data_IF_126263529874
#
_entry.id   IF_126263529874
#
_cell.length_a   1.000
_cell.length_b   1.000
_cell.length_c   1.000
_cell.angle_alpha   90.00
_cell.angle_beta   90.00
_cell.angle_gamma   90.00
#
_symmetry.space_group_name_H-M   'P 1'
#
loop_
_entity.id
_entity.type
_entity.pdbx_description
1 polymer ?
#
# COMPACT_ATOMS: atom_id res chain seq x y z
N UNK A 1 7.96 -7.08 0.89
CA UNK A 1 5.84 -6.64 1.04
C UNK A 1 5.04 -7.18 -0.38
N UNK A 2 4.13 -7.38 -0.34
CA UNK A 2 3.11 -7.48 -1.30
C UNK A 2 2.35 -6.07 -1.12
N UNK A 3 2.23 -5.37 -2.73
CA UNK A 3 1.21 -3.98 -2.95
C UNK A 3 0.08 -4.38 -3.53
N UNK A 4 -1.10 -4.41 -3.28
CA UNK A 4 -1.93 -4.20 -4.51
C UNK A 4 -2.75 -2.87 -4.83
N UNK A 5 -2.03 -1.92 -5.23
CA UNK A 5 -2.26 -0.71 -6.04
C UNK A 5 -3.59 -0.15 -6.16
N UNK A 6 -4.80 -1.19 -6.18
CA UNK A 6 -6.51 -1.41 -6.41
C UNK A 6 -7.01 -2.21 -5.45
N UNK A 7 -7.47 -1.47 -4.11
CA UNK A 7 -7.89 -2.28 -3.44
C UNK A 7 -9.79 -1.66 -2.75
N UNK A 8 -10.24 -0.47 -3.50
CA UNK A 8 -11.29 -0.09 -3.83
C UNK A 8 -12.22 -1.41 -4.06
N UNK A 9 -13.42 -1.44 -3.48
CA UNK A 9 -14.18 -2.38 -2.84
C UNK A 9 -13.68 -3.99 -2.11
N UNK A 10 -12.62 -3.55 -1.83
CA UNK A 10 -12.21 -4.77 -0.63
C UNK A 10 -12.60 -4.62 0.48
N UNK A 11 -13.24 -5.57 0.99
CA UNK A 11 -13.28 -5.50 2.82
C UNK A 11 -12.09 -5.77 3.52
N UNK A 12 -11.51 -5.65 4.40
CA UNK A 12 -11.46 -5.68 5.70
C UNK A 12 -10.66 -7.73 5.72
N UNK A 13 -11.82 -8.22 5.83
CA UNK A 13 -11.80 -9.24 5.44
C UNK A 13 -10.96 -10.10 4.47
N UNK A 14 -11.55 -9.77 3.45
CA UNK A 14 -10.57 -10.09 2.25
C UNK A 14 -9.73 -9.42 2.28
N UNK A 15 -9.08 -7.97 2.31
CA UNK A 15 -7.53 -7.88 2.47
C UNK A 15 -6.56 -8.86 4.00
N UNK A 16 -7.47 -9.08 5.15
CA UNK A 16 -6.64 -9.96 5.54
C UNK A 16 -6.67 -11.28 5.12
N UNK A 17 -7.21 -12.23 4.14
CA UNK A 17 -7.40 -13.29 3.55
C UNK A 17 -6.43 -12.86 2.81
N UNK A 18 -6.06 -11.97 1.67
CA UNK A 18 -5.57 -11.81 0.84
C UNK A 18 -3.50 -11.99 1.37
N UNK A 19 -3.48 -11.58 2.56
CA UNK A 19 -2.72 -10.94 3.23
C UNK A 19 -1.87 -12.10 3.65
N UNK A 20 -2.94 -13.26 4.12
CA UNK A 20 -2.28 -14.70 4.64
C UNK A 20 -1.97 -15.30 3.38
N UNK A 21 -2.90 -15.50 2.18
CA UNK A 21 -2.22 -15.93 1.09
C UNK A 21 -1.07 -15.53 0.73
N UNK A 22 -1.04 -14.38 0.73
CA UNK A 22 0.42 -13.68 0.22
C UNK A 22 1.66 -14.30 0.92
N UNK A 23 1.14 -14.68 2.37
CA UNK A 23 2.66 -15.17 3.21
C UNK A 23 3.44 -14.49 3.51
N UNK A 24 3.61 -12.96 3.17
CA UNK A 24 4.81 -12.46 2.94
C UNK A 24 4.81 -11.26 4.50
N UNK A 25 5.71 -10.92 4.87
CA UNK A 25 5.70 -9.98 6.03
C UNK A 25 4.61 -8.99 6.50
N UNK A 26 4.92 -8.34 4.75
CA UNK A 26 3.57 -7.40 5.12
C UNK A 26 3.04 -7.24 3.63
N UNK A 27 1.64 -6.84 3.35
CA UNK A 27 1.06 -6.76 2.58
C UNK A 27 -0.10 -5.32 2.43
N UNK A 28 0.36 -4.78 1.67
CA UNK A 28 -0.20 -3.11 1.46
C UNK A 28 -1.21 -2.92 0.83
N UNK A 29 -2.51 -2.27 0.88
CA UNK A 29 -3.74 -1.98 0.18
C UNK A 29 -3.87 -0.79 0.18
N UNK A 30 -3.87 -0.19 -1.32
CA UNK A 30 -4.03 1.73 -1.57
C UNK A 30 -5.33 1.42 -1.85
N UNK A 31 -6.15 2.34 -1.44
CA UNK A 31 -7.31 2.91 -1.34
C UNK A 31 -7.47 4.48 -1.52
N UNK A 32 -9.01 4.76 -2.14
CA UNK A 32 -9.07 6.41 -2.24
C UNK A 32 -8.83 7.27 -1.13
N UNK A 33 -7.96 8.37 -0.86
CA UNK A 33 -8.01 9.35 -0.07
C UNK A 33 -9.26 8.98 1.18
N UNK A 34 -8.61 9.77 2.25
CA UNK A 34 -10.03 9.98 2.97
C UNK A 34 -9.67 11.25 3.54
N UNK A 35 -8.51 11.62 3.72
CA UNK A 35 -8.58 13.28 4.21
C UNK A 35 -8.34 13.92 3.04
N UNK A 36 -8.62 15.33 3.16
CA UNK A 36 -8.21 16.27 2.32
C UNK A 36 -6.65 16.56 1.78
N UNK A 37 -6.27 16.85 0.66
CA UNK A 37 -4.54 16.86 0.78
C UNK A 37 -4.08 15.36 0.77
N UNK A 38 -4.47 14.11 0.71
CA UNK A 38 -4.06 13.19 0.94
C UNK A 38 -3.96 12.44 -0.72
N UNK A 39 -3.21 11.80 -1.53
CA UNK A 39 -3.10 11.38 -2.58
C UNK A 39 -3.80 9.85 -2.23
N UNK A 40 -3.65 9.34 -1.56
CA UNK A 40 -4.84 7.73 -0.99
C UNK A 40 -4.25 7.42 0.03
N UNK A 41 -5.21 6.88 0.31
CA UNK A 41 -4.91 5.47 2.11
C UNK A 41 -4.43 4.59 1.75
N UNK A 42 -3.42 3.96 2.29
CA UNK A 42 -2.74 2.28 2.61
C UNK A 42 -3.19 2.09 3.88
N UNK A 43 -3.83 0.48 3.84
CA UNK A 43 -3.79 -0.12 5.03
C UNK A 43 -2.73 -1.40 5.02
N UNK A 44 -2.73 -1.70 5.96
CA UNK A 44 -0.84 -2.63 5.75
C UNK A 44 -1.19 -3.85 6.57
N UNK A 45 -1.23 -4.74 6.12
CA UNK A 45 -1.65 -6.16 7.06
C UNK A 45 -0.49 -7.12 6.67
N UNK A 46 -0.34 -7.69 8.36
CA UNK A 46 0.45 -8.99 7.99
C UNK A 46 -0.15 -10.47 7.89
N UNK A 47 0.39 -11.74 8.00
CA UNK A 47 -0.83 -12.50 7.72
C UNK A 47 -1.54 -12.86 8.84
N UNK A 48 -1.57 -11.85 10.09
CA UNK A 48 -1.98 -12.53 11.36
C UNK A 48 -2.71 -11.33 11.89
N UNK A 49 -2.73 -9.88 10.95
CA UNK A 49 -3.27 -9.03 11.28
C UNK A 49 -2.93 -7.84 10.77
N UNK A 50 -4.05 -6.69 10.92
CA UNK A 50 -3.74 -5.34 10.56
C UNK A 50 -2.72 -4.46 11.61
N UNK A 51 -1.51 -3.77 10.77
CA UNK A 51 -1.09 -2.62 11.65
C UNK A 51 -1.10 -1.45 11.75
N UNK A 52 -1.21 -0.46 12.18
CA UNK A 52 -1.44 1.12 12.13
C UNK A 52 -0.25 1.83 11.41
N UNK A 53 1.18 1.18 11.34
CA UNK A 53 1.84 1.97 10.10
C UNK A 53 3.21 1.04 10.33
N UNK A 54 3.65 0.36 9.28
CA UNK A 54 5.07 -0.03 9.43
C UNK A 54 5.90 1.28 7.99
N UNK A 55 6.97 1.11 8.36
CA UNK A 55 8.54 2.18 7.81
C UNK A 55 8.35 1.66 6.67
N UNK A 56 9.04 0.16 5.79
CA UNK A 56 9.41 -0.23 4.90
C UNK A 56 8.21 -0.55 3.73
N UNK A 57 6.74 -0.84 4.33
CA UNK A 57 5.79 -0.93 3.74
C UNK A 57 5.38 0.47 3.01
N UNK A 58 5.11 1.66 3.85
CA UNK A 58 5.01 2.81 3.22
C UNK A 58 6.11 3.30 2.11
N UNK A 59 7.52 3.26 2.41
CA UNK A 59 8.45 3.45 1.18
C UNK A 59 8.24 2.52 0.12
N UNK A 60 7.52 1.21 0.08
CA UNK A 60 7.83 0.33 -1.03
C UNK A 60 6.78 0.56 -2.36
N UNK A 61 5.45 0.57 -1.03
CA UNK A 61 3.76 1.00 -1.61
C UNK A 61 4.40 2.50 -2.33
N UNK A 62 4.69 3.27 -2.22
CA UNK A 62 5.06 4.41 -2.67
C UNK A 62 5.83 4.50 -4.17
N UNK A 63 6.77 3.41 -3.57
CA UNK A 63 7.87 3.50 -4.83
C UNK A 63 6.93 2.96 -5.95
N UNK A 64 5.97 1.49 -5.70
CA UNK A 64 5.51 0.68 -6.70
C UNK A 64 4.11 2.04 -7.13
N UNK A 65 3.71 2.90 -6.60
CA UNK A 65 2.49 4.14 -7.20
C UNK A 65 3.69 4.76 -8.02
N UNK A 66 4.45 5.33 -7.71
CA UNK A 66 5.02 5.80 -8.36
C UNK A 66 5.50 5.20 -9.81
N UNK A 67 6.06 4.31 -9.62
CA UNK A 67 6.19 3.42 -11.11
C UNK A 67 5.30 3.08 -11.66
N UNK A 68 4.34 2.86 -11.40
CA UNK A 68 2.88 2.65 -12.34
C UNK A 68 2.65 4.35 -12.44
N UNK A 69 2.87 5.03 -12.30
CA UNK A 69 2.67 6.71 -12.84
C UNK A 69 1.00 7.09 -11.92
N UNK A 70 1.01 6.31 -10.61
CA UNK A 70 -0.40 6.79 -9.97
C UNK A 70 0.12 7.74 -9.21
N UNK A 71 1.59 8.18 -8.78
CA UNK A 71 1.92 9.31 -7.74
C UNK A 71 2.84 10.26 -8.97
N UNK A 72 2.20 11.61 -9.30
CA UNK A 72 3.35 12.21 -9.58
C UNK A 72 5.02 12.75 -8.64
N UNK A 73 5.96 12.18 -9.09
CA UNK A 73 7.09 12.39 -8.43
C UNK A 73 7.73 14.26 -9.40
N UNK A 74 8.40 14.86 -8.23
CA UNK A 74 8.69 15.84 -8.43
C UNK A 74 10.21 15.92 -8.70
N UNK A 75 10.87 16.71 -9.68
CA UNK A 75 12.58 16.67 -9.72
C UNK A 75 13.05 17.20 -8.45
N UNK A 76 14.84 17.02 -7.89
CA UNK A 76 15.17 15.74 -8.46
C UNK A 76 14.88 14.80 -8.30
N UNK A 77 14.74 13.36 -9.16
CA UNK A 77 14.98 12.10 -9.04
C UNK A 77 16.41 11.23 -8.86
N UNK A 78 16.16 10.77 -7.75
CA UNK A 78 16.77 9.71 -8.08
C UNK A 78 16.09 8.49 -8.23
N UNK A 79 17.15 7.90 -9.30
CA UNK A 79 16.96 6.64 -9.83
C UNK A 79 18.13 5.63 -9.25
N UNK A 80 17.21 4.15 -8.65
CA UNK A 80 17.90 3.35 -8.09
C UNK A 80 18.27 1.92 -9.24
#
# INVERSE_FOLDING_TARGET
LAVFPEAEGLTTEEMQSLAREMNLSETTFVLPPQASGADFKVRIFTPAAELPFAGHPVVGTHWVLAHLGRVKLREPLTQV
#
